data_IF_320902563043
#
_entry.id   IF_320902563043
#
_cell.length_a   1.000
_cell.length_b   1.000
_cell.length_c   1.000
_cell.angle_alpha   90.00
_cell.angle_beta   90.00
_cell.angle_gamma   90.00
#
_symmetry.space_group_name_H-M   'P 1'
#
loop_
_entity.id
_entity.type
_entity.pdbx_description
1 polymer ?
#
# COMPACT_ATOMS: atom_id res chain seq x y z
N UNK A 1 -51.55 -60.72 11.86
CA UNK A 1 -52.44 -60.00 12.22
C UNK A 1 -52.20 -58.79 11.23
N UNK A 2 -53.01 -58.87 9.97
CA UNK A 2 -54.53 -58.22 10.09
C UNK A 2 -54.37 -56.72 9.84
N UNK A 3 -54.72 -55.93 8.98
CA UNK A 3 -56.14 -56.09 8.01
C UNK A 3 -56.58 -55.18 7.30
N UNK A 4 -55.76 -54.49 6.22
CA UNK A 4 -56.80 -54.28 5.43
C UNK A 4 -58.03 -53.06 5.47
N UNK A 5 -58.94 -52.99 4.32
CA UNK A 5 -58.71 -51.51 4.63
C UNK A 5 -60.61 -51.06 4.19
N UNK A 6 -60.64 -49.65 3.62
CA UNK A 6 -61.78 -48.77 3.05
C UNK A 6 -61.57 -48.12 1.99
N UNK A 7 -61.41 -47.73 0.81
CA UNK A 7 -62.87 -48.09 -0.34
C UNK A 7 -64.02 -46.74 -0.39
N UNK A 8 -63.66 -46.37 -1.58
CA UNK A 8 -64.47 -45.79 -2.91
C UNK A 8 -64.30 -45.39 -4.12
N UNK A 9 -63.99 -46.21 -5.44
CA UNK A 9 -65.34 -46.10 -6.37
C UNK A 9 -65.50 -44.80 -7.09
N UNK A 10 -65.60 -44.66 -8.22
CA UNK A 10 -66.15 -44.77 -9.15
C UNK A 10 -65.95 -44.67 -10.67
N UNK A 11 -64.84 -45.35 -11.58
CA UNK A 11 -65.83 -46.24 -12.67
C UNK A 11 -66.22 -45.30 -14.20
N UNK A 12 -66.00 -45.52 -14.97
CA UNK A 12 -66.76 -45.47 -16.68
C UNK A 12 -65.36 -45.65 -17.98
N UNK A 13 -65.10 -46.53 -18.39
CA UNK A 13 -65.67 -47.06 -19.73
C UNK A 13 -65.21 -46.37 -21.20
N UNK A 14 -64.05 -47.07 -22.15
CA UNK A 14 -64.22 -47.87 -22.59
C UNK A 14 -63.53 -48.16 -24.20
N UNK A 15 -63.10 -49.70 -24.65
CA UNK A 15 -62.97 -50.14 -25.89
C UNK A 15 -62.17 -48.93 -26.54
N UNK A 16 -61.42 -49.27 -28.10
CA UNK A 16 -60.54 -50.84 -28.03
C UNK A 16 -60.13 -50.30 -29.84
N UNK A 17 -59.31 -51.55 -29.99
CA UNK A 17 -58.59 -52.03 -31.27
C UNK A 17 -57.91 -51.33 -31.69
N UNK A 18 -56.55 -51.84 -31.87
CA UNK A 18 -56.03 -53.02 -32.56
C UNK A 18 -55.72 -52.89 -33.93
N UNK A 19 -54.30 -53.80 -34.78
CA UNK A 19 -53.70 -54.34 -35.93
C UNK A 19 -52.66 -53.39 -36.15
N UNK A 20 -51.42 -54.02 -36.25
CA UNK A 20 -49.92 -54.16 -36.92
C UNK A 20 -50.01 -53.41 -38.53
N UNK A 21 -48.44 -52.82 -38.49
CA UNK A 21 -47.83 -53.80 -39.64
C UNK A 21 -46.76 -52.95 -39.40
N UNK A 22 -45.37 -53.89 -40.40
CA UNK A 22 -44.42 -53.36 -40.56
C UNK A 22 -43.77 -52.55 -41.90
N UNK A 23 -42.54 -51.82 -40.93
CA UNK A 23 -41.71 -51.40 -42.16
C UNK A 23 -41.55 -50.42 -43.79
N UNK A 24 -41.65 -49.56 -43.78
CA UNK A 24 -39.87 -48.91 -44.99
C UNK A 24 -40.11 -47.46 -44.74
N UNK A 25 -38.90 -46.67 -44.88
CA UNK A 25 -37.99 -45.88 -44.99
C UNK A 25 -37.81 -45.71 -46.63
N UNK A 26 -38.05 -44.56 -47.15
CA UNK A 26 -37.07 -43.74 -46.62
C UNK A 26 -37.29 -41.83 -47.25
N UNK A 27 -37.48 -40.87 -46.86
CA UNK A 27 -36.88 -39.69 -47.40
C UNK A 27 -37.32 -38.56 -48.11
N UNK A 28 -37.78 -37.55 -47.42
CA UNK A 28 -37.35 -36.04 -47.84
C UNK A 28 -37.78 -34.91 -46.68
N UNK A 29 -36.83 -34.18 -45.84
CA UNK A 29 -37.01 -32.91 -45.39
C UNK A 29 -38.54 -32.06 -45.26
N UNK A 30 -37.98 -31.62 -43.81
CA UNK A 30 -39.04 -30.32 -43.80
C UNK A 30 -37.90 -29.75 -42.45
N UNK A 31 -37.67 -28.63 -42.52
CA UNK A 31 -36.70 -27.70 -41.52
C UNK A 31 -37.49 -27.97 -40.57
N UNK A 32 -36.59 -28.23 -39.08
CA UNK A 32 -37.01 -27.64 -37.84
C UNK A 32 -36.33 -26.50 -37.65
N UNK A 33 -36.91 -25.52 -36.81
CA UNK A 33 -36.46 -24.47 -36.17
C UNK A 33 -34.99 -24.50 -35.04
N UNK A 34 -33.99 -23.60 -35.95
CA UNK A 34 -32.78 -23.90 -34.59
C UNK A 34 -32.99 -23.56 -33.01
N UNK A 35 -33.00 -24.30 -32.51
CA UNK A 35 -32.26 -24.20 -31.34
C UNK A 35 -31.30 -23.34 -30.62
N UNK A 36 -31.63 -22.10 -30.82
CA UNK A 36 -30.99 -21.07 -29.98
C UNK A 36 -30.45 -21.73 -28.86
N UNK A 37 -28.89 -22.19 -28.79
CA UNK A 37 -28.13 -22.24 -27.48
C UNK A 37 -27.60 -20.83 -27.20
N UNK A 38 -28.39 -21.01 -25.56
CA UNK A 38 -27.88 -19.40 -25.00
C UNK A 38 -26.26 -20.11 -24.79
N UNK A 39 -25.90 -19.06 -25.54
CA UNK A 39 -24.12 -19.19 -25.45
C UNK A 39 -24.00 -18.35 -24.33
N UNK A 40 -23.28 -18.89 -23.21
CA UNK A 40 -22.53 -18.44 -22.25
C UNK A 40 -21.97 -16.71 -22.32
N UNK A 41 -22.48 -15.43 -22.81
CA UNK A 41 -22.03 -14.17 -23.04
C UNK A 41 -21.53 -13.55 -21.38
N UNK A 42 -21.59 -14.50 -20.37
CA UNK A 42 -20.99 -13.81 -19.45
C UNK A 42 -19.73 -13.81 -18.66
N UNK A 43 -19.02 -14.98 -19.42
CA UNK A 43 -17.82 -15.38 -19.45
C UNK A 43 -16.66 -14.60 -19.83
N UNK A 44 -17.22 -14.09 -21.16
CA UNK A 44 -15.96 -13.24 -21.70
C UNK A 44 -15.31 -12.27 -21.12
N UNK A 45 -17.01 -10.84 -20.34
CA UNK A 45 -16.30 -9.98 -20.23
C UNK A 45 -15.31 -10.14 -18.40
N UNK A 46 -15.64 -11.12 -18.12
CA UNK A 46 -14.39 -11.80 -16.51
C UNK A 46 -12.99 -11.87 -16.79
N UNK A 47 -12.68 -12.25 -18.41
CA UNK A 47 -11.96 -12.79 -18.69
C UNK A 47 -11.04 -11.53 -19.10
N UNK A 48 -11.83 -10.89 -20.15
CA UNK A 48 -11.00 -9.50 -20.31
C UNK A 48 -10.79 -8.66 -19.22
N UNK A 49 -11.69 -8.72 -18.19
CA UNK A 49 -11.24 -7.63 -16.80
C UNK A 49 -10.00 -8.53 -16.14
N UNK A 50 -10.05 -9.76 -16.34
CA UNK A 50 -8.71 -10.56 -15.52
C UNK A 50 -7.67 -10.34 -16.25
N UNK A 51 -7.67 -10.09 -17.80
CA UNK A 51 -6.39 -9.75 -18.45
C UNK A 51 -6.22 -8.72 -18.46
N UNK A 52 -7.02 -7.25 -18.44
CA UNK A 52 -6.83 -6.08 -18.01
C UNK A 52 -6.03 -5.83 -16.92
N UNK A 53 -6.52 -6.37 -15.44
CA UNK A 53 -6.07 -6.73 -14.38
C UNK A 53 -4.53 -7.04 -14.71
N UNK A 54 -4.06 -8.59 -15.40
CA UNK A 54 -3.38 -9.26 -15.43
C UNK A 54 -2.23 -8.06 -16.02
N UNK A 55 -2.32 -7.40 -17.42
CA UNK A 55 -1.50 -6.96 -17.50
C UNK A 55 -1.09 -5.36 -16.69
N UNK A 56 -1.76 -4.57 -16.08
CA UNK A 56 -1.33 -3.73 -15.23
C UNK A 56 -0.41 -4.86 -14.21
N UNK A 57 -0.64 -5.67 -13.78
CA UNK A 57 0.18 -6.25 -12.83
C UNK A 57 1.76 -6.24 -12.94
N UNK A 58 1.36 -7.45 -14.08
CA UNK A 58 2.52 -7.22 -15.47
C UNK A 58 3.44 -6.21 -15.07
N UNK A 59 2.85 -5.11 -15.94
CA UNK A 59 3.60 -3.65 -15.89
C UNK A 59 4.44 -3.49 -14.26
N UNK A 60 3.59 -3.47 -13.12
CA UNK A 60 4.09 -3.69 -12.33
C UNK A 60 5.66 -4.30 -11.71
N UNK A 61 4.87 -5.42 -11.67
CA UNK A 61 6.44 -6.54 -11.65
C UNK A 61 7.27 -5.86 -12.47
N UNK A 62 7.32 -5.68 -14.12
CA UNK A 62 8.55 -5.14 -15.05
C UNK A 62 8.92 -4.05 -14.28
N UNK A 63 8.46 -2.93 -14.04
CA UNK A 63 8.97 -1.70 -13.43
C UNK A 63 10.00 -2.08 -12.50
N UNK A 64 9.29 -3.03 -11.10
CA UNK A 64 10.20 -3.22 -9.99
C UNK A 64 11.62 -3.87 -10.64
N UNK A 65 11.08 -4.92 -11.14
CA UNK A 65 12.66 -5.89 -11.63
C UNK A 65 13.02 -4.49 -12.36
N UNK A 66 12.87 -3.95 -13.33
CA UNK A 66 14.04 -3.56 -14.26
C UNK A 66 14.92 -1.83 -12.99
N UNK A 67 13.99 -1.32 -12.29
CA UNK A 67 14.68 -0.72 -11.01
C UNK A 67 15.62 -1.15 -10.40
N UNK A 68 15.32 -2.77 -9.92
CA UNK A 68 16.13 -3.55 -9.05
C UNK A 68 17.39 -3.63 -9.73
N UNK A 69 17.05 -4.09 -11.03
CA UNK A 69 18.07 -3.93 -12.08
C UNK A 69 19.01 -2.99 -11.85
N UNK A 70 18.47 -2.03 -12.08
CA UNK A 70 19.26 -0.99 -12.43
C UNK A 70 19.91 -0.08 -11.44
N UNK A 71 19.49 -0.32 -10.10
CA UNK A 71 19.73 0.48 -9.02
C UNK A 71 20.29 -0.69 -8.31
N UNK A 72 19.79 -1.83 -7.77
CA UNK A 72 20.88 -2.84 -6.84
C UNK A 72 21.96 -2.98 -7.11
N UNK A 73 22.64 -3.04 -8.07
CA UNK A 73 23.99 -3.25 -8.51
C UNK A 73 25.16 -2.33 -7.84
N UNK A 74 24.89 -1.23 -8.73
CA UNK A 74 25.38 0.10 -8.25
C UNK A 74 25.21 0.29 -6.77
N UNK A 75 24.06 0.53 -6.15
CA UNK A 75 23.89 0.49 -4.81
C UNK A 75 25.05 -0.93 -4.00
N UNK A 76 24.72 -1.90 -4.45
CA UNK A 76 25.69 -3.07 -3.82
C UNK A 76 26.89 -2.76 -3.64
N UNK A 77 27.56 -2.50 -4.84
CA UNK A 77 28.79 -2.15 -4.78
C UNK A 77 29.42 -1.42 -4.40
N UNK A 78 28.87 0.29 -4.11
CA UNK A 78 29.07 1.00 -3.66
C UNK A 78 29.08 0.51 -1.57
N UNK A 79 27.90 0.00 -1.32
CA UNK A 79 27.53 -0.05 0.21
C UNK A 79 28.69 -1.09 0.61
N UNK A 80 29.42 -1.97 -0.04
CA UNK A 80 30.46 -3.26 0.24
C UNK A 80 31.58 -2.23 0.35
N UNK A 81 32.09 -1.64 -0.74
CA UNK A 81 33.05 -0.80 -0.44
C UNK A 81 33.30 0.02 0.51
N UNK A 82 31.88 0.61 0.96
CA UNK A 82 31.94 1.49 2.61
C UNK A 82 32.50 0.56 3.33
N UNK A 83 31.95 -0.63 3.70
CA UNK A 83 32.39 -1.71 4.50
C UNK A 83 33.77 -2.20 4.82
N UNK A 84 34.17 -2.21 3.07
CA UNK A 84 35.39 -2.57 3.15
C UNK A 84 36.98 -1.40 3.57
N UNK A 85 36.43 -0.24 3.50
CA UNK A 85 36.80 1.23 4.12
C UNK A 85 36.69 1.27 5.88
N UNK A 86 35.68 1.02 5.97
CA UNK A 86 35.42 0.84 7.37
C UNK A 86 36.19 -0.28 8.19
N UNK A 87 36.74 -1.48 7.71
CA UNK A 87 37.22 -2.85 8.09
C UNK A 87 38.86 -2.56 7.91
N UNK A 88 39.10 -1.90 6.76
CA UNK A 88 40.34 -0.75 7.21
C UNK A 88 40.47 -0.05 7.98
N UNK A 89 39.96 0.67 8.36
CA UNK A 89 40.14 1.68 9.31
C UNK A 89 40.27 0.99 10.78
N UNK A 90 39.50 -0.31 10.73
CA UNK A 90 39.20 -0.65 12.29
C UNK A 90 40.70 -1.61 12.24
N UNK A 91 41.19 -2.17 11.13
CA UNK A 91 42.59 -2.85 11.18
C UNK A 91 43.51 -1.87 11.38
N UNK A 92 44.13 -0.56 11.19
CA UNK A 92 44.94 0.04 10.97
C UNK A 92 44.86 1.06 12.08
N UNK A 93 43.46 1.15 13.02
CA UNK A 93 43.01 2.28 14.17
C UNK A 93 43.28 0.69 15.37
N UNK A 94 44.34 1.50 16.10
CA UNK A 94 44.74 0.95 17.85
C UNK A 94 43.28 1.17 18.75
N UNK A 95 42.38 0.40 18.26
CA UNK A 95 41.03 0.70 18.97
C UNK A 95 40.68 0.56 20.25
N UNK A 96 42.10 0.40 20.88
CA UNK A 96 42.19 0.05 22.48
C UNK A 96 41.99 1.32 22.77
N UNK A 97 43.35 2.18 22.15
CA UNK A 97 42.87 3.69 22.98
C UNK A 97 42.11 5.05 23.00
N UNK A 98 40.68 4.38 22.62
CA UNK A 98 39.31 5.12 22.56
C UNK A 98 38.36 3.91 22.14
N UNK A 99 37.51 3.79 23.56
CA UNK A 99 37.08 3.28 23.77
C UNK A 99 35.48 3.51 23.05
N UNK A 100 35.23 4.52 23.24
CA UNK A 100 33.73 5.32 22.91
C UNK A 100 33.62 5.58 21.24
N UNK A 101 34.73 6.17 20.19
CA UNK A 101 35.12 6.19 19.18
C UNK A 101 34.75 4.72 18.84
N UNK A 102 35.28 3.74 19.12
CA UNK A 102 35.31 2.69 18.62
C UNK A 102 33.86 1.73 18.49
N UNK A 103 33.32 1.92 19.42
CA UNK A 103 31.85 1.58 19.68
C UNK A 103 30.89 1.89 18.93
N UNK A 104 31.00 3.32 17.82
CA UNK A 104 30.54 3.70 17.02
C UNK A 104 30.59 2.89 15.93
N UNK A 105 32.38 2.94 15.61
CA UNK A 105 32.42 2.04 14.20
C UNK A 105 31.98 0.85 14.03
N UNK A 106 31.73 -0.02 15.00
CA UNK A 106 31.23 -1.08 14.94
C UNK A 106 30.01 -0.97 14.99
N UNK A 107 29.27 -0.25 15.48
CA UNK A 107 27.50 0.33 15.46
C UNK A 107 27.44 0.59 13.49
N UNK A 108 28.01 1.50 13.22
CA UNK A 108 27.64 1.87 11.72
C UNK A 108 28.45 0.72 10.84
N UNK A 109 29.57 -0.35 10.90
CA UNK A 109 30.07 -1.21 10.67
C UNK A 109 29.09 -2.43 10.03
N UNK A 110 28.09 -2.74 11.68
CA UNK A 110 27.27 -3.81 11.34
C UNK A 110 25.99 -3.07 10.93
N UNK A 111 25.40 -2.06 10.76
CA UNK A 111 24.63 -1.04 10.25
C UNK A 111 25.03 -1.20 8.63
N UNK A 112 25.89 -1.39 8.04
CA UNK A 112 26.13 -0.96 7.00
C UNK A 112 26.35 -2.60 5.77
N UNK A 113 27.38 -3.80 6.84
CA UNK A 113 26.76 -5.23 7.08
C UNK A 113 25.39 -5.46 6.56
N UNK A 114 24.55 -5.38 7.48
CA UNK A 114 23.10 -5.42 7.33
C UNK A 114 21.96 -4.74 6.09
N UNK A 115 23.16 -3.81 5.93
CA UNK A 115 22.12 -3.03 4.35
C UNK A 115 22.90 -3.90 3.31
N UNK A 116 23.99 -4.28 3.08
CA UNK A 116 24.54 -5.04 2.20
C UNK A 116 23.96 -6.60 2.22
N UNK A 117 23.52 -6.82 2.87
CA UNK A 117 22.82 -8.82 3.05
C UNK A 117 21.64 -7.86 2.72
N UNK A 118 20.32 -6.98 3.04
CA UNK A 118 19.54 -6.99 2.65
C UNK A 118 19.62 -6.43 0.98
N UNK A 119 20.45 -5.87 0.48
CA UNK A 119 20.64 -5.68 -1.11
C UNK A 119 20.71 -6.89 -1.81
N UNK A 120 21.69 -7.70 -1.41
CA UNK A 120 21.80 -9.19 -1.96
C UNK A 120 20.45 -9.82 -1.85
N UNK A 121 19.91 -9.59 -0.81
CA UNK A 121 18.03 -10.40 -0.71
C UNK A 121 17.01 -9.87 -1.23
N UNK A 122 17.25 -8.40 -1.83
CA UNK A 122 16.64 -7.97 -2.84
C UNK A 122 17.11 -8.00 -4.33
N UNK A 123 18.30 -8.30 -4.64
CA UNK A 123 18.61 -9.00 -5.39
C UNK A 123 17.93 -9.97 -6.15
N UNK A 124 18.14 -11.36 -5.11
CA UNK A 124 17.80 -12.49 -5.16
C UNK A 124 16.02 -12.41 -5.67
N UNK A 125 15.64 -11.38 -4.52
CA UNK A 125 14.10 -11.41 -5.06
C UNK A 125 13.67 -10.89 -6.15
N UNK A 126 14.51 -10.00 -6.86
CA UNK A 126 14.32 -9.59 -8.19
C UNK A 126 14.00 -10.54 -8.74
N UNK A 127 15.26 -11.56 -8.99
CA UNK A 127 15.57 -12.53 -9.76
C UNK A 127 14.72 -13.78 -9.86
N UNK A 128 14.18 -14.03 -8.83
CA UNK A 128 12.96 -14.82 -8.64
C UNK A 128 11.91 -14.14 -9.43
N UNK A 129 11.66 -13.52 -8.85
CA UNK A 129 10.50 -12.51 -9.42
C UNK A 129 10.07 -12.59 -11.19
N UNK A 130 11.38 -12.09 -11.28
CA UNK A 130 11.50 -12.46 -12.56
C UNK A 130 11.77 -14.21 -13.72
N UNK A 131 12.12 -14.70 -12.88
CA UNK A 131 12.03 -16.17 -13.09
C UNK A 131 10.65 -16.62 -13.10
N UNK A 132 9.49 -15.93 -12.13
CA UNK A 132 8.40 -16.44 -12.22
C UNK A 132 7.82 -16.14 -13.10
N UNK A 133 7.57 -14.73 -13.53
CA UNK A 133 6.75 -13.92 -14.63
C UNK A 133 7.25 -14.78 -16.03
N UNK A 134 8.26 -15.35 -16.16
CA UNK A 134 8.88 -15.73 -17.66
C UNK A 134 8.12 -17.34 -17.39
N UNK A 135 7.94 -17.90 -16.29
CA UNK A 135 7.13 -18.82 -16.06
C UNK A 135 6.03 -19.33 -16.50
N UNK A 136 5.21 -17.72 -15.59
CA UNK A 136 3.76 -17.65 -15.88
C UNK A 136 3.39 -16.90 -17.12
N UNK A 137 4.38 -16.58 -18.18
CA UNK A 137 4.11 -16.44 -19.67
C UNK A 137 4.39 -17.81 -20.72
N UNK A 138 4.87 -18.95 -19.75
CA UNK A 138 5.10 -20.05 -20.85
C UNK A 138 3.64 -21.00 -20.41
N UNK A 139 3.36 -20.97 -19.23
CA UNK A 139 2.16 -21.81 -18.65
C UNK A 139 1.07 -20.52 -18.49
N UNK A 140 0.36 -20.71 -19.47
CA UNK A 140 -0.70 -19.45 -19.59
C UNK A 140 -1.76 -19.21 -18.84
N UNK A 141 -1.95 -18.35 -18.08
CA UNK A 141 -2.51 -17.79 -16.64
C UNK A 141 -2.90 -18.61 -15.78
N UNK A 142 -1.56 -19.46 -15.11
CA UNK A 142 -1.32 -19.15 -13.99
C UNK A 142 -1.28 -18.21 -12.73
N UNK A 143 -2.53 -17.67 -12.86
CA UNK A 143 -3.18 -16.77 -11.16
C UNK A 143 -2.36 -16.92 -9.70
N UNK A 144 -1.77 -18.30 -9.71
CA UNK A 144 -1.31 -18.01 -8.00
C UNK A 144 0.24 -17.42 -8.03
N UNK A 145 0.89 -18.40 -9.44
CA UNK A 145 2.31 -17.51 -9.76
C UNK A 145 2.55 -16.00 -10.04
N UNK A 146 1.82 -15.14 -10.50
CA UNK A 146 1.51 -14.26 -10.99
C UNK A 146 1.17 -13.59 -9.09
N UNK A 147 0.50 -13.64 -8.09
CA UNK A 147 0.31 -12.82 -7.09
C UNK A 147 1.50 -13.18 -6.38
N UNK A 148 2.68 -14.73 -6.17
CA UNK A 148 3.50 -14.21 -5.71
C UNK A 148 4.77 -13.23 -6.48
N UNK A 149 4.86 -13.65 -7.76
CA UNK A 149 5.66 -12.28 -8.34
C UNK A 149 5.26 -10.83 -8.09
N UNK A 150 4.14 -10.48 -8.10
CA UNK A 150 3.49 -9.84 -7.71
C UNK A 150 3.96 -9.13 -6.20
N UNK A 151 3.78 -9.84 -4.64
CA UNK A 151 4.64 -9.62 -3.60
C UNK A 151 5.66 -9.52 -3.77
N UNK A 152 6.22 -10.21 -4.32
CA UNK A 152 7.88 -10.17 -4.40
C UNK A 152 8.20 -8.77 -4.81
N UNK A 153 7.46 -8.48 -5.99
CA UNK A 153 8.00 -7.07 -6.64
C UNK A 153 7.29 -5.77 -5.67
N UNK A 154 6.17 -6.06 -5.09
CA UNK A 154 6.07 -5.16 -4.35
C UNK A 154 6.99 -4.68 -2.68
N UNK A 155 7.55 -5.72 -2.50
CA UNK A 155 8.64 -6.03 -1.58
C UNK A 155 9.80 -5.40 -1.62
N UNK A 156 10.17 -5.76 -3.10
CA UNK A 156 11.10 -5.53 -3.95
C UNK A 156 10.82 -3.24 -3.94
N UNK A 157 10.15 -2.94 -4.36
CA UNK A 157 10.05 -1.76 -4.41
C UNK A 157 9.80 -1.08 -3.23
N UNK A 158 9.00 -1.38 -1.94
CA UNK A 158 9.16 -0.87 -0.90
C UNK A 158 10.87 -0.33 -0.55
N UNK A 159 11.59 -1.68 -0.76
CA UNK A 159 12.92 -1.60 0.09
C UNK A 159 13.54 -0.68 -1.19
N UNK A 160 13.45 -0.58 -2.15
CA UNK A 160 14.27 0.47 -3.18
C UNK A 160 13.85 1.72 -2.93
N UNK A 161 12.62 2.33 -2.09
CA UNK A 161 11.80 3.47 -1.90
C UNK A 161 12.89 3.45 -0.38
N UNK A 162 12.57 3.00 0.29
CA UNK A 162 13.36 3.38 1.53
C UNK A 162 14.83 3.53 1.32
N UNK A 163 15.16 2.37 0.43
CA UNK A 163 16.90 2.84 0.31
C UNK A 163 17.10 4.40 -0.41
N UNK A 164 16.65 4.30 -1.74
CA UNK A 164 16.81 5.94 -2.04
C UNK A 164 16.29 6.67 -1.32
N UNK A 165 15.06 6.83 -0.34
CA UNK A 165 15.10 7.65 0.74
C UNK A 165 16.15 7.79 1.48
N UNK A 166 16.70 7.25 2.53
CA UNK A 166 17.77 6.80 3.09
C UNK A 166 19.02 7.26 2.44
N UNK A 167 19.68 7.84 1.34
CA UNK A 167 20.36 8.19 0.30
C UNK A 167 20.22 9.24 0.19
N UNK A 168 19.27 9.90 0.11
CA UNK A 168 18.67 11.26 -0.07
C UNK A 168 18.93 12.38 1.41
N UNK A 169 18.76 11.40 1.97
CA UNK A 169 18.83 12.22 3.78
C UNK A 169 20.34 11.82 4.19
N UNK A 170 20.94 13.15 3.62
CA UNK A 170 22.33 13.15 3.99
C UNK A 170 22.86 14.61 5.22
N UNK A 171 21.28 15.20 5.77
CA UNK A 171 21.62 15.91 6.23
C UNK A 171 22.09 14.95 7.77
N UNK A 172 22.69 16.56 8.30
CA UNK A 172 23.57 15.65 10.30
C UNK A 172 22.55 15.31 11.28
N UNK A 173 21.07 15.96 11.16
CA UNK A 173 20.30 15.77 12.03
C UNK A 173 19.52 15.09 11.24
N UNK A 174 19.41 13.93 9.81
CA UNK A 174 17.98 13.74 9.24
C UNK A 174 17.89 11.85 9.81
N UNK A 175 19.15 11.21 10.70
CA UNK A 175 18.91 10.71 11.50
C UNK A 175 17.60 10.53 12.37
N UNK A 176 18.38 11.37 13.36
CA UNK A 176 17.29 11.47 14.42
C UNK A 176 15.71 11.89 14.71
N UNK A 177 15.35 11.77 15.87
CA UNK A 177 14.10 11.70 15.88
C UNK A 177 13.76 13.16 15.52
N UNK A 178 12.13 13.70 15.90
CA UNK A 178 11.73 14.99 15.18
C UNK A 178 10.16 15.26 15.96
N UNK A 179 10.71 16.60 16.41
CA UNK A 179 9.63 17.56 17.43
C UNK A 179 8.80 18.17 16.32
N UNK A 180 7.60 17.81 16.30
CA UNK A 180 6.68 18.84 15.11
C UNK A 180 5.93 20.05 15.90
N UNK A 181 6.10 20.81 15.55
CA UNK A 181 5.08 21.78 16.46
C UNK A 181 4.44 22.45 15.56
N UNK A 182 3.33 22.57 15.56
CA UNK A 182 1.97 23.13 14.57
C UNK A 182 1.75 24.37 15.40
N UNK A 183 1.52 25.57 14.91
CA UNK A 183 1.07 26.82 15.62
C UNK A 183 -0.28 27.70 14.68
N UNK A 184 -1.04 27.93 15.19
CA UNK A 184 -2.39 28.62 14.62
C UNK A 184 -1.59 29.85 14.16
N UNK A 185 -1.49 31.12 13.10
CA UNK A 185 -1.13 32.00 12.64
C UNK A 185 -1.78 33.13 13.45
N UNK A 186 -3.19 32.82 13.05
CA UNK A 186 -4.15 33.74 13.77
C UNK A 186 -4.97 33.42 14.98
N UNK A 187 -5.48 33.16 15.71
CA UNK A 187 -6.71 33.00 16.55
C UNK A 187 -7.79 33.46 15.85
N UNK A 188 -8.31 32.73 14.83
CA UNK A 188 -9.47 32.80 14.34
C UNK A 188 -10.45 31.20 14.97
N UNK A 189 -11.19 30.85 14.90
CA UNK A 189 -11.73 29.72 15.33
C UNK A 189 -11.27 28.61 14.48
N UNK A 190 -11.60 29.16 13.27
CA UNK A 190 -11.28 28.18 11.75
C UNK A 190 -9.83 27.92 11.99
N UNK A 191 -8.96 28.55 12.04
CA UNK A 191 -7.31 28.81 11.84
C UNK A 191 -6.89 27.60 13.08
N UNK A 192 -7.54 27.49 14.75
CA UNK A 192 -7.63 26.48 15.31
C UNK A 192 -8.06 25.62 15.28
N UNK A 193 -8.95 25.32 14.20
CA UNK A 193 -9.42 23.73 13.56
C UNK A 193 -9.02 23.32 12.53
N UNK A 194 -8.12 24.17 11.64
CA UNK A 194 -7.10 23.48 11.19
C UNK A 194 -5.77 23.29 11.39
N UNK A 195 -5.13 23.55 12.62
CA UNK A 195 -4.35 23.18 13.67
C UNK A 195 -4.81 21.91 14.25
N UNK A 196 -5.82 21.76 14.71
CA UNK A 196 -6.37 20.53 14.88
C UNK A 196 -6.55 19.24 13.93
N UNK A 197 -6.74 19.38 12.65
CA UNK A 197 -6.65 18.83 11.21
C UNK A 197 -5.13 18.46 10.98
N UNK A 198 -4.48 19.60 10.92
CA UNK A 198 -3.30 18.68 10.64
C UNK A 198 -2.46 18.04 12.21
N UNK A 199 -2.66 17.97 13.59
CA UNK A 199 -2.49 17.47 14.29
C UNK A 199 -2.66 15.78 13.92
N UNK A 200 -4.44 15.66 13.53
CA UNK A 200 -4.92 14.58 13.22
C UNK A 200 -3.91 13.63 12.40
N UNK A 201 -3.81 14.64 10.86
CA UNK A 201 -3.02 14.14 9.81
C UNK A 201 -1.54 13.48 9.97
N UNK A 202 -0.83 14.10 11.11
CA UNK A 202 0.54 13.91 11.28
C UNK A 202 0.68 12.35 12.54
N UNK A 203 -0.14 12.34 12.97
CA UNK A 203 -0.96 11.71 14.02
C UNK A 203 -1.07 10.13 13.28
N UNK A 204 -2.02 10.11 12.08
CA UNK A 204 -2.04 9.35 11.39
C UNK A 204 -0.71 8.91 10.45
N UNK A 205 -0.45 9.46 9.85
CA UNK A 205 1.18 9.42 8.98
C UNK A 205 1.65 8.94 9.91
N UNK A 206 2.17 9.03 10.85
CA UNK A 206 2.93 8.76 11.91
C UNK A 206 2.57 6.63 11.87
N UNK A 207 1.46 6.59 12.33
CA UNK A 207 0.58 5.34 12.20
C UNK A 207 0.50 4.68 11.29
N UNK A 208 0.62 5.52 10.09
CA UNK A 208 0.93 4.50 8.54
C UNK A 208 2.12 4.18 8.44
N UNK A 209 3.03 4.66 8.80
CA UNK A 209 4.86 4.06 8.83
C UNK A 209 4.65 3.32 9.60
N UNK A 210 4.16 2.84 10.64
CA UNK A 210 4.30 1.81 11.66
C UNK A 210 5.14 2.12 12.86
N UNK A 211 5.12 3.41 13.30
CA UNK A 211 5.72 4.37 14.10
C UNK A 211 4.35 4.79 15.31
N UNK A 212 4.83 5.26 16.50
CA UNK A 212 4.12 5.47 17.60
C UNK A 212 4.07 7.58 17.32
N UNK A 213 3.50 8.14 17.78
CA UNK A 213 3.48 9.96 17.51
C UNK A 213 2.93 9.64 18.91
N UNK A 214 4.29 10.52 19.62
CA UNK A 214 3.30 10.88 20.85
C UNK A 214 3.56 12.52 20.85
N UNK A 215 2.02 12.85 21.56
CA UNK A 215 1.90 14.10 21.72
C UNK A 215 2.48 14.89 23.21
N UNK A 216 3.70 16.01 22.77
CA UNK A 216 4.22 16.22 24.00
C UNK A 216 3.12 17.08 24.53
N UNK A 217 2.94 17.87 24.10
CA UNK A 217 2.02 19.24 24.67
C UNK A 217 0.80 19.98 23.09
N UNK A 218 0.08 20.33 24.17
CA UNK A 218 -1.75 20.69 23.39
C UNK A 218 -2.31 22.06 23.91
N UNK A 219 -2.06 22.99 23.15
CA UNK A 219 -2.52 24.12 24.07
C UNK A 219 -4.00 24.18 23.44
N UNK A 220 -5.38 23.69 23.82
CA UNK A 220 -6.58 24.12 23.58
C UNK A 220 -7.09 25.58 23.95
N UNK A 221 -8.02 26.11 23.05
CA UNK A 221 -8.88 27.15 23.11
C UNK A 221 -10.03 26.99 23.86
N UNK A 222 -10.81 28.39 24.48
CA UNK A 222 -11.68 28.33 25.22
C UNK A 222 -12.86 27.84 24.04
N UNK A 223 -12.90 28.42 22.70
CA UNK A 223 -13.76 27.95 21.52
C UNK A 223 -13.30 26.50 21.17
N UNK A 224 -12.62 25.60 21.64
CA UNK A 224 -12.61 24.47 21.47
C UNK A 224 -11.98 23.96 20.07
N UNK A 225 -10.97 24.81 20.20
CA UNK A 225 -10.01 24.62 19.15
C UNK A 225 -8.42 24.09 19.36
N UNK A 226 -7.73 24.20 18.73
CA UNK A 226 -6.22 23.92 19.37
C UNK A 226 -5.53 25.10 18.52
N UNK A 227 -4.80 26.01 19.64
CA UNK A 227 -3.81 27.00 19.11
C UNK A 227 -2.39 26.50 19.16
N UNK A 228 -1.97 25.73 19.81
CA UNK A 228 -0.59 24.87 19.61
C UNK A 228 -0.77 23.04 19.94
N UNK A 229 0.03 22.49 19.01
CA UNK A 229 0.45 21.13 19.64
C UNK A 229 1.89 20.79 19.19
N UNK A 230 2.21 20.13 19.77
CA UNK A 230 3.84 19.70 19.73
C UNK A 230 3.79 17.92 20.25
N UNK A 231 3.94 17.29 18.49
CA UNK A 231 4.32 15.86 18.58
C UNK A 231 5.73 15.66 18.37
N UNK A 232 5.88 14.92 19.52
CA UNK A 232 7.61 13.95 19.39
C UNK A 232 7.38 12.57 18.81
N UNK A 233 8.28 12.01 17.53
CA UNK A 233 8.72 11.19 16.73
C UNK A 233 9.78 10.83 16.92
N UNK A 234 9.94 9.51 17.80
CA UNK A 234 11.20 9.37 17.96
C UNK A 234 11.22 7.72 17.44
N UNK A 235 11.70 7.83 15.79
CA UNK A 235 11.92 6.71 15.04
C UNK A 235 13.22 7.56 14.13
N UNK A 236 14.20 6.74 13.36
CA UNK A 236 15.19 6.63 12.74
C UNK A 236 14.48 7.44 11.40
N UNK A 237 15.56 8.52 10.88
CA UNK A 237 14.82 9.28 9.47
C UNK A 237 13.82 10.36 9.79
N UNK A 238 13.15 10.51 11.26
CA UNK A 238 11.98 11.08 11.40
C UNK A 238 12.02 12.25 11.31
N UNK A 239 13.11 13.15 11.60
CA UNK A 239 13.62 14.51 10.84
C UNK A 239 13.80 14.81 9.30
N UNK A 240 14.48 13.92 8.49
CA UNK A 240 14.93 13.62 7.28
C UNK A 240 13.57 13.80 6.60
N UNK A 241 12.76 12.92 7.13
CA UNK A 241 10.82 12.91 6.35
C UNK A 241 9.93 14.34 6.53
N UNK A 242 10.40 15.03 7.63
CA UNK A 242 9.51 15.73 8.16
C UNK A 242 10.17 16.89 7.38
N UNK A 243 11.45 17.28 7.59
CA UNK A 243 12.37 18.76 7.07
C UNK A 243 11.52 18.98 6.09
N UNK A 244 10.83 18.94 5.18
CA UNK A 244 10.18 19.43 3.90
C UNK A 244 8.78 19.99 4.46
N UNK A 245 8.02 19.40 5.37
CA UNK A 245 6.87 19.91 5.70
C UNK A 245 7.29 21.20 6.57
N UNK A 246 8.77 21.80 7.07
CA UNK A 246 8.38 23.48 7.20
C UNK A 246 8.41 24.12 6.46
N UNK A 247 7.19 25.40 7.22
CA UNK A 247 6.72 26.46 6.69
C UNK A 247 5.21 26.64 7.00
N UNK A 248 4.38 26.91 6.12
CA UNK A 248 2.92 27.70 6.78
C UNK A 248 2.37 26.56 5.73
N UNK A 249 1.20 25.96 6.46
CA UNK A 249 0.48 25.45 5.87
C UNK A 249 -0.65 26.23 5.88
N UNK A 250 -1.51 25.80 4.21
CA UNK A 250 -2.89 27.11 3.74
C UNK A 250 -3.48 25.98 3.29
N UNK A 251 -5.03 26.17 4.08
CA UNK A 251 -6.15 25.41 3.47
C UNK A 251 -7.29 26.21 3.23
N UNK A 252 -7.28 26.68 1.56
CA UNK A 252 -8.97 27.15 1.47
C UNK A 252 -9.85 26.34 1.16
N UNK A 253 -10.72 26.39 1.96
CA UNK A 253 -11.93 25.88 1.56
C UNK A 253 -13.26 27.03 1.75
N UNK A 254 -14.27 26.64 1.57
CA UNK A 254 -15.79 27.01 1.91
C UNK A 254 -16.45 26.71 2.41
N UNK A 255 -16.10 26.40 3.98
CA UNK A 255 -16.14 26.02 4.82
C UNK A 255 -17.62 26.19 5.15
N UNK A 256 -19.13 25.25 5.70
CA UNK A 256 -19.96 26.17 7.10
C UNK A 256 -19.24 24.24 7.60
N UNK A 257 -18.70 24.80 8.95
CA UNK A 257 -18.04 24.07 9.77
C UNK A 257 -18.92 23.42 10.64
N UNK A 258 -19.65 22.15 10.70
CA UNK A 258 -20.60 21.49 11.47
C UNK A 258 -20.69 21.19 12.69
N UNK A 259 -19.60 22.07 13.77
CA UNK A 259 -19.23 21.58 14.92
C UNK A 259 -19.22 22.96 15.60
N UNK A 260 -18.93 23.87 15.33
CA UNK A 260 -18.34 25.40 16.13
C UNK A 260 -19.69 26.60 15.63
N UNK A 261 -20.92 26.63 16.57
CA UNK A 261 -21.79 26.73 16.82
C UNK A 261 -21.46 28.89 17.26
N UNK A 262 -21.32 29.07 15.85
CA UNK A 262 -20.59 30.74 15.65
C UNK A 262 -22.18 31.32 15.72
N UNK A 263 -22.42 32.59 16.09
CA UNK A 263 -22.05 33.79 16.37
C UNK A 263 -21.26 34.63 15.75
N UNK A 264 -20.97 34.57 14.24
CA UNK A 264 -20.47 35.93 13.84
C UNK A 264 -19.59 35.44 11.91
N UNK A 265 -20.40 37.00 11.60
CA UNK A 265 -19.58 37.44 10.10
C UNK A 265 -19.67 36.10 9.15
N UNK A 266 -20.74 36.72 8.36
CA UNK A 266 -21.21 36.27 6.84
C UNK A 266 -20.64 37.24 5.48
N UNK A 267 -19.94 37.48 5.68
CA UNK A 267 -19.01 38.26 4.52
C UNK A 267 -18.11 37.51 3.64
N UNK A 268 -17.44 36.74 4.15
CA UNK A 268 -16.23 36.10 3.80
C UNK A 268 -16.88 34.61 3.03
N UNK A 269 -17.10 34.43 1.54
CA UNK A 269 -17.48 33.07 0.91
C UNK A 269 -16.02 32.10 1.47
N UNK A 270 -14.99 32.29 1.67
CA UNK A 270 -13.86 31.56 1.52
C UNK A 270 -12.78 31.81 2.94
N UNK A 271 -12.23 31.05 3.57
CA UNK A 271 -11.59 31.13 4.65
C UNK A 271 -10.26 30.82 3.88
N UNK A 272 -9.26 31.83 4.41
CA UNK A 272 -7.98 31.30 4.08
C UNK A 272 -7.10 30.89 5.58
N UNK A 273 -7.20 30.05 5.77
CA UNK A 273 -6.91 29.27 7.33
C UNK A 273 -5.22 29.06 7.30
N UNK A 274 -4.25 29.29 7.95
CA UNK A 274 -2.70 29.03 7.97
C UNK A 274 -2.42 28.69 9.19
N UNK A 275 -1.64 27.66 9.09
CA UNK A 275 -0.62 27.09 10.14
C UNK A 275 0.64 27.02 10.09
N UNK A 276 1.43 27.63 11.05
CA UNK A 276 2.93 26.86 10.56
C UNK A 276 3.38 26.24 11.24
N UNK A 277 4.06 24.95 10.63
CA UNK A 277 4.77 23.95 11.01
C UNK A 277 6.68 24.29 11.14
N UNK A 278 6.86 24.36 12.18
CA UNK A 278 8.13 24.45 13.17
C UNK A 278 8.59 23.30 13.27
N UNK A 279 9.92 22.34 13.12
CA UNK A 279 10.32 21.26 12.99
C UNK A 279 11.74 21.39 13.81
N UNK A 280 11.93 20.72 14.18
CA UNK A 280 13.17 20.71 15.27
C UNK A 280 13.38 18.92 15.41
N UNK A 281 14.97 18.80 15.39
CA UNK A 281 15.43 17.66 16.10
C UNK A 281 15.25 17.18 17.33
N UNK A 282 14.78 16.13 17.82
CA UNK A 282 15.05 15.33 19.44
C UNK A 282 16.21 15.08 19.53
#
# INVERSE_FOLDING_TARGET
MAAQPVVLRICGSASARLVSSQCRSPVLKKQRPLRCSNLRATDDKSKVYKELGLFSLKKKIADAIFRAEMLAETALELEESKCIEQEEMIQENNLWDDLAGSSEIFVNLAGSTKLVDALKDLKYKAEEAKLITELAEIDAINYGLFKQAYEASVDVSKFLDQYEMAKLMKGQYDIEGASLIIKARNQSVYSEAWVKQLVNMYSKWAEKQGFKARIADMDSSASGGLKSATIDLEFQFAYGYLAGERGIHHMISSHNVNEVPLRFDSRSKFYNLSARAVITYL
#
